data_IF_345252267575
#
_entry.id   IF_345252267575
#
_cell.length_a   1.000
_cell.length_b   1.000
_cell.length_c   1.000
_cell.angle_alpha   90.00
_cell.angle_beta   90.00
_cell.angle_gamma   90.00
#
_symmetry.space_group_name_H-M   'P 1'
#
loop_
_entity.id
_entity.type
_entity.pdbx_description
1 polymer ?
#
# COMPACT_ATOMS: atom_id res chain seq x y z
N UNK A 1 23.99 -1.96 -0.54
CA UNK A 1 22.99 -2.21 0.06
C UNK A 1 22.01 -3.11 -0.67
N UNK A 2 21.77 -4.09 -1.00
CA UNK A 2 20.78 -4.83 -1.57
C UNK A 2 19.71 -4.55 -1.11
N UNK A 3 18.67 -3.90 -1.62
CA UNK A 3 16.94 -3.94 -0.71
C UNK A 3 16.63 -5.39 -1.26
N UNK A 4 16.25 -6.55 -0.24
CA UNK A 4 16.22 -7.39 -0.59
C UNK A 4 14.44 -7.43 -1.05
N UNK A 5 14.82 -7.54 -2.20
CA UNK A 5 13.55 -7.74 -2.55
C UNK A 5 12.45 -8.62 -2.97
N UNK A 6 13.41 -9.86 -1.72
CA UNK A 6 12.35 -11.09 -2.27
C UNK A 6 11.07 -11.18 -1.44
N UNK A 7 10.52 -10.28 -0.59
CA UNK A 7 9.80 -10.09 0.03
C UNK A 7 8.40 -9.65 -1.14
N UNK A 8 9.29 -9.39 -2.26
CA UNK A 8 7.81 -8.92 -3.21
C UNK A 8 7.22 -9.46 -4.27
N UNK A 9 7.95 -10.62 -4.31
CA UNK A 9 8.11 -12.06 -4.47
C UNK A 9 6.96 -12.66 -3.79
N UNK A 10 6.62 -12.63 -2.88
CA UNK A 10 5.99 -13.37 -1.68
C UNK A 10 4.64 -12.73 -1.76
N UNK A 11 4.34 -11.41 -2.68
CA UNK A 11 2.92 -10.87 -2.80
C UNK A 11 2.60 -11.53 -3.99
N UNK A 12 1.08 -11.71 -3.65
CA UNK A 12 0.09 -11.65 -4.91
C UNK A 12 -0.01 -10.37 -5.97
N UNK A 13 -0.23 -10.99 -6.59
CA UNK A 13 -0.68 -9.37 -8.18
C UNK A 13 -1.29 -8.33 -7.46
N UNK A 14 -2.58 -8.54 -6.97
CA UNK A 14 -3.39 -7.82 -6.32
C UNK A 14 -2.73 -6.78 -5.21
N UNK A 15 -2.01 -7.60 -4.24
CA UNK A 15 -0.73 -6.91 -3.43
C UNK A 15 0.54 -6.53 -3.91
N UNK A 16 0.97 -6.61 -5.00
CA UNK A 16 1.88 -6.05 -5.54
C UNK A 16 1.61 -4.85 -6.64
N UNK A 17 0.28 -4.38 -6.99
CA UNK A 17 -0.71 -3.33 -7.26
C UNK A 17 -0.99 -2.47 -6.84
N UNK A 18 -1.06 -3.14 -5.22
CA UNK A 18 -1.62 -1.74 -4.09
C UNK A 18 -0.12 -1.34 -3.75
N UNK A 19 0.74 -2.19 -3.77
CA UNK A 19 2.36 -1.75 -3.16
C UNK A 19 2.82 -0.21 -4.10
N UNK A 20 2.73 -1.00 -5.38
CA UNK A 20 2.84 0.42 -6.77
C UNK A 20 2.14 1.77 -6.50
N UNK A 21 1.31 1.32 -6.00
CA UNK A 21 0.14 2.73 -6.31
C UNK A 21 0.45 3.00 -4.87
N UNK A 22 0.62 2.71 -3.73
CA UNK A 22 0.96 2.98 -2.49
C UNK A 22 2.51 4.37 -2.49
N UNK A 23 3.56 3.87 -3.28
CA UNK A 23 4.99 4.54 -3.92
C UNK A 23 4.31 5.68 -4.73
N UNK A 24 3.62 5.67 -5.35
CA UNK A 24 3.21 7.11 -6.43
C UNK A 24 2.02 7.91 -5.37
N UNK A 25 1.65 7.58 -4.58
CA UNK A 25 0.42 8.33 -3.83
C UNK A 25 1.52 9.49 -2.78
N UNK A 26 2.06 8.25 -1.97
CA UNK A 26 2.90 9.26 -1.20
C UNK A 26 4.61 8.95 -1.59
N UNK A 27 4.99 9.92 -2.07
CA UNK A 27 6.50 10.20 -2.57
C UNK A 27 7.26 10.61 -1.38
N UNK A 28 6.93 10.48 -0.02
CA UNK A 28 7.77 10.69 1.08
C UNK A 28 7.97 9.45 2.41
N UNK A 29 7.13 8.78 2.01
CA UNK A 29 7.05 7.64 3.63
C UNK A 29 8.12 6.30 3.16
N UNK A 30 8.68 6.56 3.43
CA UNK A 30 10.12 5.35 3.74
C UNK A 30 9.49 4.14 4.51
N UNK A 31 8.56 3.40 3.92
CA UNK A 31 7.82 2.14 4.77
C UNK A 31 9.28 1.15 4.69
N UNK A 32 9.51 0.26 5.60
CA UNK A 32 10.61 -0.83 5.60
C UNK A 32 9.66 -1.73 4.60
N UNK A 33 10.50 -2.18 3.70
CA UNK A 33 9.61 -3.78 3.23
C UNK A 33 8.95 -4.78 4.20
N UNK A 34 9.17 -4.59 5.48
CA UNK A 34 8.87 -5.23 6.36
C UNK A 34 6.95 -4.91 6.37
N UNK A 35 6.93 -3.25 6.73
CA UNK A 35 5.90 -2.44 7.03
C UNK A 35 5.22 -2.62 5.88
N UNK A 36 5.72 -2.23 4.74
CA UNK A 36 4.76 -2.06 3.39
C UNK A 36 4.06 -3.70 3.26
N UNK A 37 4.55 -5.25 3.07
CA UNK A 37 4.15 -6.25 3.24
C UNK A 37 3.13 -6.30 4.42
N UNK A 38 3.23 -5.73 5.63
CA UNK A 38 2.33 -5.66 6.67
C UNK A 38 0.89 -4.63 6.34
N UNK A 39 1.13 -3.73 5.60
CA UNK A 39 0.29 -2.67 5.42
C UNK A 39 -0.50 -3.05 4.01
N UNK A 40 -0.02 -4.05 3.55
CA UNK A 40 -0.71 -4.10 1.71
C UNK A 40 -2.06 -5.39 2.47
N UNK A 41 -1.25 -6.31 3.82
CA UNK A 41 -1.77 -7.71 4.07
C UNK A 41 -2.93 -7.17 4.99
N UNK A 42 -2.62 -6.20 5.02
CA UNK A 42 -3.94 -5.48 6.32
C UNK A 42 -4.63 -5.29 5.78
N UNK A 43 -4.44 -4.26 4.39
CA UNK A 43 -5.21 -3.71 3.42
C UNK A 43 -6.29 -4.32 2.56
N UNK A 44 -5.80 -5.72 1.88
CA UNK A 44 -6.69 -6.46 1.41
C UNK A 44 -7.56 -7.39 2.65
N UNK A 45 -7.08 -7.14 3.96
CA UNK A 45 -7.79 -8.23 4.87
C UNK A 45 -9.28 -7.27 5.31
N UNK A 46 -8.75 -6.11 5.09
CA UNK A 46 -10.34 -5.42 5.27
C UNK A 46 -10.81 -4.90 3.91
N UNK A 47 -10.74 -5.64 2.74
CA UNK A 47 -11.27 -5.61 1.42
C UNK A 47 -11.00 -4.19 0.57
N UNK A 48 -10.02 -4.21 0.84
CA UNK A 48 -9.31 -3.09 -0.16
C UNK A 48 -8.23 -3.95 -0.89
N UNK A 49 -8.69 -3.92 -2.31
CA UNK A 49 -8.19 -5.16 -3.25
C UNK A 49 -7.22 -4.46 -4.74
N UNK A 50 -7.82 -3.13 -4.69
CA UNK A 50 -7.45 -2.73 -6.13
C UNK A 50 -6.75 -1.38 -5.51
N UNK A 51 -5.96 -0.62 -6.74
CA UNK A 51 -5.24 0.74 -6.59
C UNK A 51 -6.64 2.06 -6.27
N UNK A 52 -7.55 1.44 -6.84
CA UNK A 52 -8.95 2.77 -7.23
C UNK A 52 -9.22 2.91 -5.71
N UNK A 53 -9.97 1.63 -5.05
CA UNK A 53 -10.16 1.69 -3.87
C UNK A 53 -9.41 2.17 -2.65
N UNK A 54 -7.88 1.87 -3.04
CA UNK A 54 -6.82 2.07 -2.35
C UNK A 54 -6.63 4.37 -2.23
N UNK A 55 -6.82 4.49 -3.54
CA UNK A 55 -6.86 6.07 -3.54
C UNK A 55 -8.39 6.70 -2.91
N UNK A 56 -9.55 5.86 -3.12
CA UNK A 56 -11.22 6.62 -2.53
C UNK A 56 -10.68 6.60 -0.99
N UNK A 57 -10.45 5.01 -0.56
CA UNK A 57 -9.81 5.49 0.87
C UNK A 57 -8.87 6.41 1.26
N UNK A 58 -8.03 6.29 0.92
CA UNK A 58 -7.30 7.86 1.06
C UNK A 58 -7.56 9.37 0.93
N UNK A 59 -8.88 9.29 0.16
CA UNK A 59 -9.39 10.48 -0.25
C UNK A 59 -10.04 10.78 1.06
N UNK A 60 -10.98 9.92 1.22
CA UNK A 60 -12.29 10.06 2.48
C UNK A 60 -11.27 10.14 4.06
N UNK A 61 -10.11 9.42 4.09
CA UNK A 61 -9.67 9.84 5.30
C UNK A 61 -9.35 11.26 4.83
N UNK A 62 -8.78 11.64 4.00
CA UNK A 62 -7.94 13.07 4.29
C UNK A 62 -9.02 13.82 4.32
N UNK A 63 -10.50 14.14 3.50
CA UNK A 63 -11.62 14.74 3.69
C UNK A 63 -12.09 14.62 5.18
N UNK A 64 -12.22 13.83 5.98
CA UNK A 64 -12.37 13.46 7.48
C UNK A 64 -11.38 13.56 8.32
N UNK A 65 -10.28 14.10 7.88
CA UNK A 65 -9.22 15.37 8.92
C UNK A 65 -9.11 16.70 8.60
N UNK A 66 -9.75 17.28 7.76
CA UNK A 66 -10.08 18.64 7.37
C UNK A 66 -11.34 19.43 8.10
N UNK A 67 -12.22 18.30 8.52
CA UNK A 67 -13.39 18.69 9.01
C UNK A 67 -12.99 18.29 11.04
#
# INVERSE_FOLDING_TARGET
MLIDWHWYKDLSDEQRGLYDEMIQIETEIYLSPRDCKQLVKGLTRIGIKTPTQLREWFTALAEAEDD
#
